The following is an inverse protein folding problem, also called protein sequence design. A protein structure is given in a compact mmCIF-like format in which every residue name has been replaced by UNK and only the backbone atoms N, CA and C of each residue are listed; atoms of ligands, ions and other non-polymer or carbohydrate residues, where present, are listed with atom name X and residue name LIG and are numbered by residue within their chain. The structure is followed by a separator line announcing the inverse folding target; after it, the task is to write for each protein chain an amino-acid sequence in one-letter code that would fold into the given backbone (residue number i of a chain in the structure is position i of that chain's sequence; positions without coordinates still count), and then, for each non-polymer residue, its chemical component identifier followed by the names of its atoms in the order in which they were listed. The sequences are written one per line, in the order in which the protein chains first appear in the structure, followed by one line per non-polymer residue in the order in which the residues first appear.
data_IF_972380634408
#
_entry.id   IF_972380634408
#
_cell.length_a   1.000
_cell.length_b   1.000
_cell.length_c   1.000
_cell.angle_alpha   90.00
_cell.angle_beta   90.00
_cell.angle_gamma   90.00
#
_symmetry.space_group_name_H-M   'P 1'
#
loop_
_entity.id
_entity.type
_entity.pdbx_description
1 polymer ?
#
# COMPACT_ATOMS: atom_id res chain seq x y z
N UNK A 1 -24.47 24.16 -22.19
CA UNK A 1 -24.40 22.92 -22.89
C UNK A 1 -22.95 22.46 -22.39
N UNK A 2 -23.03 21.07 -21.53
CA UNK A 2 -22.48 20.39 -21.50
C UNK A 2 -21.33 20.11 -22.09
N UNK A 3 -19.91 20.60 -21.25
CA UNK A 3 -18.98 20.27 -22.49
C UNK A 3 -18.92 18.86 -22.37
N UNK A 4 -18.42 17.90 -23.64
CA UNK A 4 -18.02 16.64 -23.91
C UNK A 4 -16.93 16.82 -23.04
N UNK A 5 -16.96 15.96 -21.98
CA UNK A 5 -15.81 15.34 -21.09
C UNK A 5 -14.79 14.50 -22.74
N UNK A 6 -13.84 14.64 -22.68
CA UNK A 6 -12.87 14.48 -23.47
C UNK A 6 -12.22 12.71 -23.25
N UNK A 7 -12.35 11.87 -23.83
CA UNK A 7 -12.04 10.84 -22.82
C UNK A 7 -10.43 10.88 -23.07
N UNK A 8 -9.90 10.71 -21.92
CA UNK A 8 -7.72 10.45 -22.24
C UNK A 8 -7.88 8.80 -22.58
N UNK A 9 -7.44 8.75 -23.63
CA UNK A 9 -6.97 7.06 -24.04
C UNK A 9 -5.77 7.07 -23.09
N UNK A 10 -5.83 5.66 -22.70
CA UNK A 10 -4.67 5.00 -22.15
C UNK A 10 -3.22 5.24 -23.14
N UNK A 11 -2.15 5.50 -22.35
CA UNK A 11 -0.60 5.77 -23.14
C UNK A 11 0.18 4.31 -23.52
N UNK A 12 0.68 3.97 -24.70
CA UNK A 12 1.72 2.57 -24.77
C UNK A 12 1.99 2.22 -23.93
N UNK A 13 2.97 3.03 -22.97
CA UNK A 13 3.76 3.11 -21.87
C UNK A 13 2.83 2.38 -20.24
N UNK A 14 1.56 2.13 -20.56
CA UNK A 14 0.90 1.60 -19.52
C UNK A 14 0.31 0.42 -20.21
N UNK A 15 0.68 -0.42 -21.28
CA UNK A 15 0.48 -1.47 -21.50
C UNK A 15 1.06 -2.53 -21.08
N UNK A 16 0.17 -3.72 -20.28
CA UNK A 16 0.92 -4.27 -19.68
C UNK A 16 1.01 -6.01 -20.44
N UNK A 17 2.31 -6.58 -20.56
CA UNK A 17 2.42 -7.90 -20.63
C UNK A 17 2.11 -9.01 -20.13
N UNK A 18 1.15 -9.65 -20.49
CA UNK A 18 0.58 -10.76 -19.74
C UNK A 18 1.73 -12.18 -19.71
N UNK A 19 2.22 -12.62 -18.72
CA UNK A 19 3.01 -13.65 -18.50
C UNK A 19 2.45 -14.91 -17.52
N UNK A 20 1.69 -15.48 -17.80
CA UNK A 20 0.76 -16.68 -17.00
C UNK A 20 2.02 -18.04 -17.02
N UNK A 21 2.58 -18.15 -16.60
CA UNK A 21 3.48 -19.35 -15.71
C UNK A 21 2.15 -20.42 -15.21
N UNK A 22 3.09 -21.74 -14.91
CA UNK A 22 2.03 -22.94 -13.66
C UNK A 22 2.42 -22.53 -12.25
N UNK A 23 3.30 -21.07 -12.03
CA UNK A 23 3.67 -21.16 -10.64
C UNK A 23 2.69 -20.14 -10.81
N UNK A 24 2.21 -19.00 -11.15
CA UNK A 24 1.30 -18.13 -10.72
C UNK A 24 -0.02 -18.79 -10.91
N UNK A 25 -0.45 -20.03 -11.75
CA UNK A 25 -1.86 -20.78 -12.00
C UNK A 25 -1.88 -21.44 -10.29
N UNK A 26 -0.60 -21.91 -9.70
CA UNK A 26 -0.51 -22.67 -8.47
C UNK A 26 -0.49 -21.93 -7.53
N UNK A 27 -0.22 -20.31 -7.18
CA UNK A 27 -0.79 -19.99 -6.43
C UNK A 27 -1.83 -19.49 -6.24
N UNK A 28 -2.65 -19.15 -7.47
CA UNK A 28 -3.83 -18.59 -7.26
C UNK A 28 -4.95 -19.82 -7.20
N UNK A 29 -4.45 -20.81 -7.47
CA UNK A 29 -5.31 -22.19 -6.61
C UNK A 29 -5.46 -22.26 -4.88
N UNK A 30 -4.03 -22.06 -4.70
CA UNK A 30 -3.42 -22.28 -3.14
C UNK A 30 -4.15 -21.01 -2.40
N UNK A 31 -4.25 -19.81 -2.59
CA UNK A 31 -5.10 -18.88 -2.55
C UNK A 31 -6.77 -18.96 -2.44
N UNK A 32 -7.27 -19.83 -2.85
CA UNK A 32 -9.08 -20.19 -3.04
C UNK A 32 -9.19 -21.22 -2.32
N UNK A 33 -8.18 -22.32 -1.97
CA UNK A 33 -8.62 -23.30 -1.02
C UNK A 33 -8.17 -23.15 0.38
N UNK A 34 -7.57 -21.72 0.33
CA UNK A 34 -7.48 -20.99 1.89
C UNK A 34 -8.42 -19.91 2.30
N UNK A 35 -8.91 -20.14 1.43
CA UNK A 35 -10.16 -19.00 1.48
C UNK A 35 -9.40 -17.43 1.77
N UNK A 36 -8.62 -17.30 0.99
CA UNK A 36 -7.45 -16.10 1.51
C UNK A 36 -8.01 -14.94 0.37
N UNK A 37 -8.11 -13.43 0.76
CA UNK A 37 -8.15 -11.99 -0.18
C UNK A 37 -6.27 -11.80 -0.61
N UNK A 38 -6.21 -11.44 -1.61
CA UNK A 38 -5.48 -10.23 -2.01
C UNK A 38 -5.49 -9.01 -2.45
N UNK A 39 -4.79 -8.01 -2.24
CA UNK A 39 -5.46 -6.97 -3.17
C UNK A 39 -4.56 -7.11 -4.51
N UNK A 40 -3.45 -7.87 -4.80
CA UNK A 40 -3.19 -8.39 -6.40
C UNK A 40 -3.97 -8.69 -7.11
N UNK A 41 -5.47 -9.32 -7.10
CA UNK A 41 -6.65 -9.73 -7.13
C UNK A 41 -7.73 -8.80 -7.94
N UNK A 42 -8.24 -8.37 -6.60
CA UNK A 42 -9.09 -7.74 -5.95
C UNK A 42 -8.84 -6.24 -7.06
N UNK A 43 -7.34 -5.61 -6.53
CA UNK A 43 -7.51 -4.33 -7.56
C UNK A 43 -6.67 -4.74 -9.31
N UNK A 44 -6.93 -5.88 -9.71
CA UNK A 44 -6.83 -6.37 -10.66
C UNK A 44 -4.68 -5.42 -11.10
N UNK A 45 -3.83 -5.94 -10.30
CA UNK A 45 -3.21 -5.36 -10.25
C UNK A 45 -1.86 -5.87 -11.61
N UNK A 46 -1.25 -4.60 -12.35
CA UNK A 46 -0.67 -5.31 -13.44
C UNK A 46 0.87 -5.78 -13.27
N UNK A 47 1.26 -5.65 -11.88
CA UNK A 47 2.34 -6.29 -11.74
C UNK A 47 2.27 -7.13 -11.18
N UNK A 48 0.90 -8.53 -10.44
CA UNK A 48 0.97 -9.52 -10.45
C UNK A 48 1.57 -10.45 -10.53
N UNK A 49 2.02 -10.96 -11.76
CA UNK A 49 2.48 -11.72 -12.57
C UNK A 49 4.30 -11.84 -11.88
N UNK A 50 4.87 -10.63 -11.84
CA UNK A 50 6.03 -10.63 -11.47
C UNK A 50 6.54 -10.32 -10.07
N UNK A 51 5.28 -10.25 -9.45
CA UNK A 51 5.20 -9.92 -7.66
C UNK A 51 5.58 -11.45 -7.17
N UNK A 52 4.69 -12.36 -7.80
CA UNK A 52 3.93 -13.56 -7.52
C UNK A 52 5.26 -14.73 -8.16
N UNK A 53 5.62 -14.60 -8.97
CA UNK A 53 6.53 -15.46 -9.77
C UNK A 53 7.61 -15.08 -9.95
N UNK A 54 8.00 -13.99 -9.17
CA UNK A 54 9.87 -13.79 -9.71
C UNK A 54 10.26 -13.09 -8.57
N UNK A 55 9.49 -12.16 -7.73
CA UNK A 55 9.96 -11.78 -6.54
C UNK A 55 9.78 -12.49 -5.33
N UNK A 56 8.91 -13.10 -5.45
CA UNK A 56 8.17 -14.37 -3.86
C UNK A 56 7.93 -12.70 -3.05
N UNK A 57 6.96 -12.20 -3.73
CA UNK A 57 6.27 -10.91 -2.77
C UNK A 57 4.58 -11.18 -3.14
N UNK A 58 3.68 -10.95 -1.98
CA UNK A 58 2.44 -10.66 -2.36
C UNK A 58 1.91 -9.61 -1.34
N UNK A 59 0.44 -9.76 -1.35
CA UNK A 59 0.04 -8.51 -0.49
C UNK A 59 -1.33 -9.12 -0.14
N UNK A 60 -1.28 -9.53 1.25
CA UNK A 60 -2.75 -10.04 1.68
C UNK A 60 -3.23 -8.99 2.17
N UNK A 61 -4.86 -9.11 1.51
CA UNK A 61 -5.73 -8.31 2.25
C UNK A 61 -6.59 -8.64 3.32
N UNK A 62 -6.51 -8.61 4.60
CA UNK A 62 -6.73 -9.14 5.97
C UNK A 62 -8.55 -8.30 6.27
N UNK A 63 -9.31 -8.96 7.25
CA UNK A 63 -10.58 -8.23 7.83
C UNK A 63 -11.26 -8.53 6.73
N UNK A 64 -11.44 -9.42 5.79
CA UNK A 64 -12.38 -9.72 4.95
C UNK A 64 -12.45 -8.57 3.40
N UNK A 65 -13.57 -8.68 3.13
CA UNK A 65 -13.76 -8.19 1.61
C UNK A 65 -14.43 -6.74 1.36
N UNK A 66 -14.70 -6.36 2.35
CA UNK A 66 -16.09 -5.43 2.47
C UNK A 66 -15.17 -4.16 3.44
N UNK A 67 -15.31 -3.16 2.98
CA UNK A 67 -14.27 -1.68 3.53
C UNK A 67 -15.37 -1.56 4.24
N UNK A 68 -15.45 -0.62 4.81
CA UNK A 68 -16.60 0.59 6.00
C UNK A 68 -15.95 2.07 5.55
N UNK A 69 -15.23 2.17 4.34
CA UNK A 69 -15.07 3.32 3.78
C UNK A 69 -15.44 3.10 2.01
N UNK A 70 -15.64 4.20 1.46
CA UNK A 70 -16.14 4.12 0.27
C UNK A 70 -14.93 5.51 -0.46
N UNK A 71 -13.56 5.20 -0.69
CA UNK A 71 -12.61 6.10 -1.65
C UNK A 71 -13.19 5.94 -2.52
N UNK A 72 -12.84 6.90 -3.53
CA UNK A 72 -13.42 7.51 -5.02
C UNK A 72 -11.87 6.41 -5.98
N UNK A 73 -11.13 6.15 -5.41
CA UNK A 73 -9.96 5.50 -6.35
C UNK A 73 -10.07 3.58 -6.29
N UNK A 74 -10.36 3.28 -5.18
CA UNK A 74 -10.26 2.28 -4.47
C UNK A 74 -11.71 1.39 -4.89
N UNK A 75 -11.34 0.01 -5.99
CA UNK A 75 -12.34 -0.92 -6.44
C UNK A 75 -12.71 -1.93 -4.89
N UNK A 76 -12.31 -2.10 -3.90
CA UNK A 76 -12.74 -3.01 -2.98
C UNK A 76 -14.61 -2.64 -2.59
N UNK A 77 -14.80 -3.71 -2.33
CA UNK A 77 -16.36 -3.44 -1.93
C UNK A 77 -16.25 -2.60 -0.82
N UNK A 78 -17.79 -1.83 -0.75
CA UNK A 78 -18.05 -0.53 0.58
C UNK A 78 -19.17 -1.38 1.15
N UNK A 79 -19.32 -1.22 1.91
CA UNK A 79 -20.36 -1.70 3.22
C UNK A 79 -20.05 -2.39 4.55
N UNK A 80 -20.81 -2.19 5.01
CA UNK A 80 -21.10 -2.80 6.57
C UNK A 80 -21.07 -4.34 6.70
N UNK A 81 -19.16 -4.54 7.07
CA UNK A 81 -18.90 -5.90 6.87
C UNK A 81 -19.83 -7.01 8.32
N UNK A 82 -20.06 -8.63 8.39
CA UNK A 82 -20.75 -9.00 9.16
C UNK A 82 -20.01 -9.79 10.19
N UNK A 83 -18.75 -10.28 9.76
CA UNK A 83 -17.80 -11.11 10.38
C UNK A 83 -16.54 -10.95 10.49
N UNK A 84 -16.07 -11.29 11.73
CA UNK A 84 -14.70 -11.04 11.68
C UNK A 84 -14.01 -12.47 12.12
N UNK A 85 -13.49 -12.95 11.16
CA UNK A 85 -12.40 -13.97 11.45
C UNK A 85 -11.11 -14.34 12.27
N UNK A 86 -11.15 -14.59 13.16
CA UNK A 86 -10.45 -15.11 14.40
C UNK A 86 -8.98 -16.04 14.03
N UNK A 87 -9.52 -16.80 12.41
CA UNK A 87 -8.37 -17.69 12.00
C UNK A 87 -7.81 -17.43 11.35
N UNK A 88 -8.22 -16.53 10.90
CA UNK A 88 -7.49 -15.15 9.57
C UNK A 88 -6.00 -15.43 9.79
N UNK A 89 -5.39 -15.04 10.54
CA UNK A 89 -3.79 -14.69 11.11
C UNK A 89 -3.29 -16.12 10.80
N UNK A 90 -3.66 -17.33 11.21
CA UNK A 90 -2.60 -18.45 10.82
C UNK A 90 -2.55 -18.80 9.72
N UNK A 91 -3.93 -18.51 9.12
CA UNK A 91 -4.42 -18.88 7.41
C UNK A 91 -3.12 -18.29 6.67
N UNK A 92 -3.02 -17.04 6.78
CA UNK A 92 -2.17 -15.82 6.07
C UNK A 92 -0.97 -16.35 6.48
N UNK A 93 -0.31 -16.98 7.52
CA UNK A 93 1.10 -17.43 7.90
C UNK A 93 1.31 -18.80 7.38
N UNK A 94 0.75 -19.64 7.30
CA UNK A 94 0.41 -20.78 6.09
C UNK A 94 0.53 -20.69 4.88
N UNK A 95 -0.13 -19.35 4.35
CA UNK A 95 -0.15 -19.23 2.94
C UNK A 95 1.50 -18.31 2.41
N UNK A 96 1.77 -17.55 3.33
CA UNK A 96 2.98 -17.22 3.18
C UNK A 96 4.04 -18.18 3.10
N UNK A 97 3.97 -19.17 3.83
CA UNK A 97 4.95 -20.48 3.86
C UNK A 97 4.83 -21.39 2.69
N UNK A 98 3.45 -21.54 2.62
CA UNK A 98 3.29 -22.24 1.37
C UNK A 98 3.65 -21.43 -0.05
N UNK A 99 3.57 -20.25 -0.46
CA UNK A 99 4.12 -19.47 -1.04
C UNK A 99 5.81 -19.35 -1.62
N UNK A 100 6.21 -20.09 0.00
CA UNK A 100 7.68 -19.29 0.21
C UNK A 100 8.22 -18.04 -0.35
N UNK A 101 7.39 -16.94 0.44
CA UNK A 101 7.35 -15.46 0.29
C UNK A 101 8.45 -15.32 1.01
N UNK A 102 9.33 -14.50 0.30
CA UNK A 102 10.63 -13.27 0.65
C UNK A 102 9.98 -12.04 1.74
N UNK A 103 8.91 -12.07 1.35
CA UNK A 103 8.58 -10.57 1.67
C UNK A 103 6.40 -10.62 1.49
N UNK A 104 6.39 -10.24 2.82
CA UNK A 104 4.87 -10.71 2.81
C UNK A 104 4.42 -8.83 3.32
N UNK A 105 3.57 -8.30 2.77
CA UNK A 105 2.57 -7.00 2.47
C UNK A 105 1.36 -7.60 3.11
N UNK A 106 1.02 -7.25 4.31
CA UNK A 106 -0.48 -7.48 4.95
C UNK A 106 -1.09 -5.62 5.17
N UNK A 107 -2.12 -5.93 4.35
CA UNK A 107 -2.81 -4.75 4.01
C UNK A 107 -4.54 -4.97 4.53
N UNK A 108 -5.24 -4.42 5.09
CA UNK A 108 -6.68 -4.55 5.12
C UNK A 108 -8.01 -3.54 4.79
N UNK A 109 -8.67 -4.02 4.30
CA UNK A 109 -10.43 -3.22 4.74
C UNK A 109 -10.45 -2.33 5.57
N UNK A 110 -10.87 -1.19 5.24
CA UNK A 110 -10.74 -0.23 6.66
C UNK A 110 -12.10 -1.02 7.49
N UNK A 111 -11.95 -1.04 8.73
CA UNK A 111 -13.01 -1.53 9.43
C UNK A 111 -12.91 -0.65 10.47
N UNK A 112 -14.03 0.42 10.33
CA UNK A 112 -14.35 1.45 10.95
C UNK A 112 -15.41 1.32 12.40
N UNK A 113 -15.84 -0.13 12.34
CA UNK A 113 -16.72 -0.89 12.74
C UNK A 113 -15.89 -1.30 13.87
N UNK A 114 -15.58 -1.66 13.98
CA UNK A 114 -14.41 -2.11 15.10
C UNK A 114 -13.78 -1.19 15.68
N UNK A 115 -14.09 -1.32 17.32
CA UNK A 115 -13.24 -0.45 18.24
C UNK A 115 -11.85 -0.36 17.93
N UNK A 116 -11.13 -1.40 17.85
CA UNK A 116 -9.73 -1.22 17.98
C UNK A 116 -9.36 -0.79 16.09
N UNK A 117 -9.83 -0.62 14.95
CA UNK A 117 -9.98 -0.43 13.81
C UNK A 117 -9.62 -1.81 13.25
N UNK A 118 -9.26 -3.00 13.56
CA UNK A 118 -8.42 -4.19 13.16
C UNK A 118 -7.10 -4.14 13.63
N UNK A 119 -6.77 -3.45 14.61
CA UNK A 119 -5.13 -3.77 15.07
C UNK A 119 -4.94 -5.10 15.61
N UNK A 120 -5.79 -5.71 16.27
CA UNK A 120 -5.44 -6.51 17.22
C UNK A 120 -5.08 -7.92 16.13
N UNK A 121 -5.69 -7.89 14.96
CA UNK A 121 -5.89 -8.91 13.69
C UNK A 121 -4.76 -8.71 12.80
N UNK A 122 -4.15 -7.35 12.39
CA UNK A 122 -2.88 -7.10 12.05
C UNK A 122 -1.71 -7.53 13.16
N UNK A 123 -1.98 -7.08 14.26
CA UNK A 123 -0.78 -7.58 15.27
C UNK A 123 -0.94 -9.30 15.30
N UNK A 124 -1.46 -9.94 16.11
CA UNK A 124 -1.63 -11.39 15.60
C UNK A 124 -1.39 -11.84 14.28
N UNK A 125 -1.82 -11.10 13.17
CA UNK A 125 -1.36 -11.71 11.84
C UNK A 125 0.28 -11.74 11.36
N UNK A 126 1.18 -9.90 12.33
CA UNK A 126 2.61 -10.12 12.14
C UNK A 126 2.92 -11.60 12.99
N UNK A 127 2.59 -11.75 14.32
CA UNK A 127 3.07 -12.65 15.09
C UNK A 127 3.00 -14.06 13.99
N UNK A 128 1.62 -14.31 14.12
CA UNK A 128 1.87 -15.62 13.21
C UNK A 128 2.64 -16.01 11.83
N UNK A 129 2.95 -14.74 10.59
CA UNK A 129 3.89 -14.81 10.05
C UNK A 129 4.88 -14.99 10.49
N UNK A 130 5.20 -14.50 11.78
CA UNK A 130 6.73 -14.59 11.91
C UNK A 130 6.67 -15.60 13.22
N UNK A 131 6.34 -16.34 13.58
CA UNK A 131 6.92 -17.44 13.82
C UNK A 131 6.89 -18.72 13.30
N UNK A 132 6.21 -18.55 11.96
CA UNK A 132 5.51 -19.72 10.74
C UNK A 132 6.62 -19.57 9.82
N UNK A 133 7.08 -18.17 9.50
CA UNK A 133 8.18 -17.86 8.62
C UNK A 133 9.39 -17.06 8.79
N UNK A 134 10.00 -17.29 9.79
CA UNK A 134 11.16 -16.41 10.10
C UNK A 134 12.17 -15.34 9.93
N UNK A 135 11.96 -15.99 8.51
CA UNK A 135 13.48 -15.26 7.06
C UNK A 135 12.25 -14.04 6.33
N UNK A 136 10.91 -14.67 6.12
CA UNK A 136 10.30 -13.52 5.60
C UNK A 136 10.26 -11.88 6.24
N UNK A 137 10.72 -11.27 5.36
CA UNK A 137 10.12 -9.85 5.97
C UNK A 137 8.39 -9.35 5.69
N UNK A 138 8.50 -8.54 6.71
CA UNK A 138 6.99 -8.43 6.90
C UNK A 138 6.53 -6.83 6.98
N UNK A 139 5.80 -6.32 5.70
CA UNK A 139 5.37 -4.79 5.77
C UNK A 139 3.53 -4.82 5.88
N UNK A 140 3.33 -3.83 6.84
CA UNK A 140 2.03 -3.43 7.14
C UNK A 140 1.37 -2.22 6.30
N UNK A 141 0.40 -2.30 6.18
CA UNK A 141 -0.52 -0.99 5.05
C UNK A 141 -1.65 -0.97 5.77
N UNK A 142 -1.79 -0.91 6.68
CA UNK A 142 -3.14 -0.10 7.60
C UNK A 142 -3.90 0.94 7.41
N UNK A 143 -5.40 0.90 7.92
CA UNK A 143 -5.61 2.59 7.41
C UNK A 143 -5.49 3.24 8.90
N UNK A 144 -6.14 4.27 8.95
CA UNK A 144 -5.41 5.14 9.97
C UNK A 144 -5.95 4.97 11.37
N UNK A 145 -6.71 3.75 11.12
CA UNK A 145 -7.41 3.16 12.51
C UNK A 145 -8.37 4.28 13.42
N UNK A 146 -9.23 5.79 12.54
CA UNK A 146 -9.53 6.69 13.05
C UNK A 146 -8.62 7.55 14.10
N UNK A 147 -6.99 7.38 13.39
CA UNK A 147 -6.33 8.35 14.63
C UNK A 147 -5.98 8.11 16.20
N UNK A 148 -6.58 6.63 16.75
CA UNK A 148 -6.25 6.24 17.32
C UNK A 148 -4.80 5.71 17.93
N UNK A 149 -4.37 6.38 19.12
CA UNK A 149 -2.66 5.72 19.43
C UNK A 149 -2.84 4.25 19.69
N UNK A 150 -3.72 4.22 20.87
CA UNK A 150 -3.42 2.71 21.26
C UNK A 150 -3.53 1.71 20.03
N UNK A 151 -4.51 1.61 19.43
CA UNK A 151 -4.59 1.09 17.82
C UNK A 151 -3.36 0.97 17.21
N UNK A 152 -2.44 1.78 16.99
CA UNK A 152 -1.39 1.77 16.54
C UNK A 152 -0.15 1.85 16.96
N UNK A 153 -0.37 1.82 18.59
CA UNK A 153 0.67 0.89 19.67
C UNK A 153 0.40 -0.27 19.35
N UNK A 154 -0.65 -1.02 19.51
CA UNK A 154 -1.12 -2.49 19.32
C UNK A 154 -0.60 -2.93 18.23
N UNK A 155 -0.27 -2.49 17.05
CA UNK A 155 0.36 -3.04 15.74
C UNK A 155 1.77 -2.87 16.08
N UNK A 156 2.20 -1.55 16.10
CA UNK A 156 3.66 -1.46 16.39
C UNK A 156 4.33 -2.21 17.20
N UNK A 157 3.54 -2.50 18.56
CA UNK A 157 4.10 -3.83 19.27
C UNK A 157 4.03 -5.08 18.73
N UNK A 158 3.56 -5.53 17.52
CA UNK A 158 4.50 -7.03 16.80
C UNK A 158 5.64 -6.66 16.02
N UNK A 159 6.21 -5.56 15.85
CA UNK A 159 7.04 -5.48 15.29
C UNK A 159 7.43 -5.35 14.13
N UNK A 160 6.33 -4.92 13.01
CA UNK A 160 6.80 -5.37 11.90
C UNK A 160 8.06 -4.80 11.31
N UNK A 161 8.30 -5.11 9.99
CA UNK A 161 9.79 -4.66 9.54
C UNK A 161 9.82 -3.26 8.77
N UNK A 162 8.27 -3.49 8.17
CA UNK A 162 8.30 -1.72 7.51
C UNK A 162 7.00 -1.36 8.29
N UNK A 163 6.66 0.09 8.36
CA UNK A 163 4.94 0.31 8.34
C UNK A 163 4.46 1.02 7.46
N UNK A 164 4.11 0.72 6.65
CA UNK A 164 3.16 1.75 5.25
C UNK A 164 2.12 2.02 5.65
N UNK A 165 1.56 3.59 5.69
CA UNK A 165 0.63 4.25 5.54
C UNK A 165 0.34 5.63 4.10
N UNK A 166 -0.36 4.98 3.25
CA UNK A 166 -0.59 5.82 2.00
C UNK A 166 -1.21 7.20 2.20
N UNK A 167 -0.80 8.09 1.95
CA UNK A 167 -0.87 9.34 1.79
C UNK A 167 -2.11 9.44 0.54
N UNK A 168 -2.03 8.68 -0.50
CA UNK A 168 -2.88 8.24 -1.37
C UNK A 168 -2.66 9.08 -2.50
N UNK A 169 -3.28 10.96 -2.04
CA UNK A 169 -2.99 12.05 -2.82
C UNK A 169 -2.87 13.40 -2.05
N UNK A 170 -2.52 14.34 -2.84
CA UNK A 170 -2.67 15.60 -2.17
C UNK A 170 -3.59 16.33 -1.43
N UNK A 171 -3.15 17.25 -0.55
CA UNK A 171 -4.04 17.85 0.83
C UNK A 171 -5.16 18.22 0.14
N UNK A 172 -5.12 19.00 -1.51
CA UNK A 172 -6.30 19.76 -1.69
C UNK A 172 -7.13 19.33 -2.36
N UNK A 173 -6.99 17.60 -2.84
CA UNK A 173 -7.50 16.78 -3.23
C UNK A 173 -8.32 15.51 -2.66
N UNK A 174 -7.70 15.37 -1.08
CA UNK A 174 -7.71 14.55 0.10
C UNK A 174 -9.60 14.18 0.39
N UNK A 175 -9.99 15.68 0.17
CA UNK A 175 -11.52 15.30 0.68
C UNK A 175 -12.71 14.72 -0.47
N UNK A 176 -11.97 14.85 -1.85
CA UNK A 176 -12.79 14.49 -2.82
C UNK A 176 -12.58 13.29 -3.21
N UNK A 177 -11.02 12.58 -3.00
CA UNK A 177 -10.38 11.18 -3.27
C UNK A 177 -10.71 10.24 -2.01
N UNK A 178 -10.17 10.87 -0.72
CA UNK A 178 -10.39 9.71 0.30
C UNK A 178 -11.72 9.78 0.75
N UNK A 179 -12.22 8.68 1.41
CA UNK A 179 -13.35 8.91 2.91
C UNK A 179 -12.69 8.31 3.79
N UNK A 180 -13.90 9.51 4.66
CA UNK A 180 -13.16 9.42 6.23
C UNK A 180 -11.79 9.67 6.46
N UNK A 181 -10.72 9.16 5.70
CA UNK A 181 -9.24 9.62 5.77
C UNK A 181 -9.25 11.00 5.74
N UNK A 182 -8.43 11.67 6.50
CA UNK A 182 -7.93 13.18 6.24
C UNK A 182 -6.02 13.05 6.09
N UNK A 183 -5.86 14.07 5.36
CA UNK A 183 -4.26 14.55 5.12
C UNK A 183 -3.49 14.31 6.22
N UNK A 184 -3.75 15.51 7.49
CA UNK A 184 -3.03 15.56 8.68
C UNK A 184 -3.09 14.32 9.24
N UNK A 185 -4.25 13.71 9.63
CA UNK A 185 -4.32 11.85 10.08
C UNK A 185 -3.54 11.24 9.48
N UNK A 186 -3.33 11.15 8.38
CA UNK A 186 -2.18 10.38 7.92
C UNK A 186 -0.59 10.43 8.07
N UNK A 187 -0.42 11.85 8.30
CA UNK A 187 1.04 12.81 8.26
C UNK A 187 1.48 12.12 10.05
N UNK A 188 0.05 12.43 10.88
CA UNK A 188 0.36 11.91 12.40
C UNK A 188 0.43 10.78 12.26
N UNK A 189 -0.36 9.91 12.07
CA UNK A 189 -0.30 8.72 12.15
C UNK A 189 1.31 7.57 11.91
N UNK A 190 1.96 8.45 10.16
CA UNK A 190 3.10 8.22 10.11
C UNK A 190 4.34 8.63 11.26
N UNK A 191 4.03 9.73 11.61
CA UNK A 191 4.99 10.35 12.44
C UNK A 191 4.62 9.47 14.06
N UNK A 192 3.75 9.48 14.45
CA UNK A 192 3.72 8.47 15.97
C UNK A 192 4.26 7.18 15.34
N UNK A 193 4.09 6.57 14.90
CA UNK A 193 4.77 4.87 14.53
C UNK A 193 6.31 4.97 14.45
N UNK A 194 6.53 6.46 13.72
CA UNK A 194 8.22 6.85 14.09
C UNK A 194 8.86 7.35 15.16
N UNK A 195 8.00 7.92 16.26
CA UNK A 195 7.63 7.80 17.80
C UNK A 195 8.26 6.76 18.42
N UNK A 196 6.85 5.89 17.83
CA UNK A 196 6.91 4.74 18.62
C UNK A 196 8.30 3.60 18.49
N UNK A 197 8.60 3.58 17.32
CA UNK A 197 9.63 2.41 17.21
C UNK A 197 10.35 3.33 16.26
N UNK A 198 11.38 4.10 16.18
CA UNK A 198 12.10 4.56 15.72
C UNK A 198 12.97 3.91 14.27
N UNK A 199 13.28 2.61 14.97
CA UNK A 199 14.24 1.55 14.36
C UNK A 199 13.34 0.60 13.06
N UNK A 200 12.18 1.15 13.29
CA UNK A 200 11.14 0.67 12.11
C UNK A 200 11.28 1.81 10.77
N UNK A 201 11.23 1.38 9.27
CA UNK A 201 11.15 2.31 8.74
C UNK A 201 9.44 2.34 8.13
N UNK A 202 9.45 4.01 8.38
CA UNK A 202 8.00 4.12 7.56
C UNK A 202 8.04 4.79 6.18
N UNK A 203 7.02 4.07 5.59
CA UNK A 203 6.74 4.12 4.11
C UNK A 203 5.18 4.75 3.91
N UNK A 204 5.13 5.55 2.48
CA UNK A 204 4.17 6.06 2.14
C UNK A 204 3.76 6.17 0.65
N UNK A 205 3.11 6.29 -0.22
CA UNK A 205 2.46 6.21 -1.39
C UNK A 205 1.68 7.39 -1.59
N UNK A 206 2.04 7.94 -3.20
CA UNK A 206 1.57 8.76 -3.85
C UNK A 206 1.18 8.43 -5.34
N UNK A 207 -0.20 8.70 -5.53
CA UNK A 207 -0.91 8.35 -6.56
C UNK A 207 -1.32 9.54 -7.16
N UNK A 208 -0.29 9.96 -8.63
CA UNK A 208 -0.71 11.44 -9.17
C UNK A 208 -1.34 10.77 -10.69
N UNK A 209 -2.21 12.05 -10.86
CA UNK A 209 -2.96 12.09 -12.20
C UNK A 209 -4.74 12.08 -12.03
N UNK A 210 -4.86 12.95 -11.10
CA UNK A 210 -6.16 13.15 -10.40
C UNK A 210 -6.48 14.27 -10.69
N UNK A 211 -5.55 15.31 -10.87
CA UNK A 211 -5.88 16.85 -11.20
C UNK A 211 -4.81 17.70 -10.35
N UNK A 212 -3.94 17.20 -9.70
CA UNK A 212 -2.86 17.68 -8.75
C UNK A 212 -1.81 18.56 -9.73
N UNK A 213 -0.91 19.59 -8.84
CA UNK A 213 -0.03 20.26 -9.33
C UNK A 213 1.24 19.71 -9.13
N UNK A 214 2.50 20.00 -9.67
CA UNK A 214 4.05 19.58 -9.46
C UNK A 214 3.78 19.99 -7.97
N UNK A 215 3.76 21.58 -8.02
CA UNK A 215 4.15 21.94 -6.56
C UNK A 215 3.47 21.04 -5.21
N UNK A 216 2.08 21.18 -5.51
CA UNK A 216 1.49 20.30 -4.88
C UNK A 216 2.15 18.90 -4.28
N UNK A 217 2.76 17.80 -5.27
CA UNK A 217 3.47 16.68 -5.65
C UNK A 217 4.71 16.65 -4.53
N UNK A 218 5.72 17.78 -4.55
CA UNK A 218 6.68 18.32 -4.16
C UNK A 218 6.20 18.37 -2.97
N UNK A 219 5.12 19.18 -2.16
CA UNK A 219 4.67 19.62 -1.27
C UNK A 219 4.25 18.13 -0.39
N UNK A 220 3.78 17.49 -0.55
CA UNK A 220 3.57 16.31 -0.29
C UNK A 220 4.76 15.54 0.17
N UNK A 221 6.43 15.46 -0.42
CA UNK A 221 7.08 15.33 -0.17
C UNK A 221 8.03 15.70 1.32
N UNK A 222 7.60 17.23 1.15
CA UNK A 222 8.36 17.89 2.36
C UNK A 222 7.72 17.87 3.46
N UNK A 223 5.77 17.37 3.36
CA UNK A 223 5.06 16.92 4.51
C UNK A 223 5.70 15.33 4.90
N UNK A 224 5.95 14.85 3.99
CA UNK A 224 6.17 13.32 4.51
C UNK A 224 7.51 13.47 4.67
N UNK A 225 8.59 14.21 4.96
CA UNK A 225 9.89 14.28 5.20
C UNK A 225 10.00 15.13 6.52
N UNK A 226 9.15 16.03 6.92
CA UNK A 226 8.95 16.65 8.00
C UNK A 226 8.52 15.76 9.10
N UNK A 227 7.54 14.53 8.39
CA UNK A 227 7.54 13.28 9.45
C UNK A 227 8.66 12.09 9.52
N UNK A 228 9.40 12.72 9.25
CA UNK A 228 10.72 11.19 9.19
C UNK A 228 10.05 10.15 8.14
N UNK A 229 9.40 10.12 7.39
CA UNK A 229 9.12 8.98 6.89
C UNK A 229 10.72 9.11 5.71
N UNK A 230 10.54 7.61 5.85
CA UNK A 230 11.35 6.70 5.19
C UNK A 230 11.81 6.52 3.71
N UNK A 231 11.13 6.00 3.47
CA UNK A 231 10.26 5.19 1.96
C UNK A 231 9.35 6.04 1.31
N UNK A 232 9.06 6.63 0.21
CA UNK A 232 8.05 6.92 -0.75
C UNK A 232 7.76 6.33 -2.02
N UNK A 233 6.55 6.05 -2.75
CA UNK A 233 6.62 5.05 -3.90
C UNK A 233 5.63 6.21 -4.56
N UNK A 234 5.58 6.43 -5.53
CA UNK A 234 4.72 7.41 -6.30
C UNK A 234 4.10 6.43 -7.64
N UNK A 235 2.93 6.07 -8.24
CA UNK A 235 2.45 5.68 -9.12
C UNK A 235 1.50 6.60 -10.03
N UNK A 236 0.86 5.96 -11.11
CA UNK A 236 -0.31 6.57 -12.26
C UNK A 236 -1.65 6.04 -11.47
N UNK A 237 -2.42 7.15 -11.17
CA UNK A 237 -3.58 6.47 -11.12
C UNK A 237 -4.03 5.56 -12.37
N UNK A 238 -4.98 4.49 -12.08
CA UNK A 238 -5.84 3.87 -13.25
C UNK A 238 -6.86 3.60 -12.51
N UNK A 239 -7.61 4.25 -13.27
CA UNK A 239 -9.34 4.52 -13.05
C UNK A 239 -10.10 2.67 -12.82
N UNK A 240 -10.50 2.50 -12.07
CA UNK A 240 -10.95 0.85 -11.89
C UNK A 240 -12.33 0.70 -12.69
N UNK A 241 -13.15 1.65 -12.81
CA UNK A 241 -14.12 1.55 -13.71
C UNK A 241 -14.72 2.85 -14.08
N UNK A 242 -15.99 3.23 -14.59
CA UNK A 242 -16.26 4.63 -15.06
C UNK A 242 -17.55 4.77 -13.73
N UNK A 243 -17.19 4.09 -12.72
CA UNK A 243 -18.00 4.80 -11.82
C UNK A 243 -17.32 5.85 -10.63
N UNK A 244 -15.45 5.26 -10.88
CA UNK A 244 -14.31 5.90 -9.72
C UNK A 244 -14.43 7.13 -10.25
N UNK A 245 -13.29 8.07 -9.53
CA UNK A 245 -12.68 9.21 -10.15
C UNK A 245 -12.36 9.34 -11.74
N UNK A 246 -12.44 9.84 -12.38
CA UNK A 246 -11.49 10.39 -13.59
C UNK A 246 -10.03 10.38 -13.74
N UNK A 247 -9.18 9.67 -14.31
CA UNK A 247 -7.80 10.38 -14.57
C UNK A 247 -7.70 11.74 -15.56
N UNK A 248 -7.07 12.43 -14.77
CA UNK A 248 -7.21 13.98 -15.38
C UNK A 248 -5.77 13.68 -15.95
N UNK A 249 -4.97 13.28 -16.14
CA UNK A 249 -3.25 13.10 -16.61
C UNK A 249 -3.01 12.14 -16.54
N UNK A 250 -2.53 11.37 -17.91
CA UNK A 250 -1.38 9.88 -17.96
C UNK A 250 -0.34 10.97 -17.92
N UNK A 251 1.19 10.83 -16.58
CA UNK A 251 2.23 10.98 -16.86
C UNK A 251 3.19 10.16 -17.58
N UNK A 252 4.44 10.60 -18.27
CA UNK A 252 4.84 10.40 -19.27
C UNK A 252 5.99 9.39 -17.83
N UNK A 253 6.70 8.26 -18.13
CA UNK A 253 8.21 7.83 -17.67
C UNK A 253 8.75 8.79 -16.88
N UNK A 254 9.73 10.09 -17.91
CA UNK A 254 10.13 11.06 -17.68
C UNK A 254 10.15 11.80 -16.48
N UNK A 255 8.85 11.99 -16.72
CA UNK A 255 8.27 13.09 -15.27
C UNK A 255 8.17 12.59 -13.77
N UNK A 256 8.13 11.17 -13.94
CA UNK A 256 8.36 10.03 -13.02
C UNK A 256 9.66 10.28 -12.32
N UNK A 257 10.68 9.97 -13.18
CA UNK A 257 12.05 10.03 -12.74
C UNK A 257 12.95 11.37 -12.34
N UNK A 258 12.01 12.77 -13.17
CA UNK A 258 12.41 13.91 -12.51
C UNK A 258 11.56 13.89 -11.00
N UNK A 259 10.33 13.32 -10.74
CA UNK A 259 9.72 13.17 -9.82
C UNK A 259 11.02 12.00 -8.15
N UNK A 260 11.01 11.26 -8.76
CA UNK A 260 12.04 10.72 -8.42
C UNK A 260 13.30 11.43 -7.68
N UNK A 261 14.38 11.91 -8.25
CA UNK A 261 14.76 12.30 -7.94
C UNK A 261 14.85 13.57 -7.37
N UNK A 262 13.61 14.64 -7.30
CA UNK A 262 13.35 15.32 -6.34
C UNK A 262 13.28 14.56 -5.08
N UNK A 263 12.29 13.98 -5.01
CA UNK A 263 12.38 12.88 -3.71
C UNK A 263 13.88 12.66 -3.38
N UNK A 264 14.05 11.91 -3.72
CA UNK A 264 15.33 11.40 -3.48
C UNK A 264 16.77 12.78 -2.48
N UNK A 265 16.36 13.79 -3.44
CA UNK A 265 16.93 15.21 -3.22
C UNK A 265 17.04 15.97 -1.48
N UNK A 266 15.61 14.85 -1.15
CA UNK A 266 15.01 15.43 -0.18
C UNK A 266 15.14 14.45 1.11
N UNK A 267 15.81 13.06 1.21
CA UNK A 267 16.71 12.71 1.61
C UNK A 267 15.67 11.81 2.34
N UNK A 268 14.35 11.20 1.12
CA UNK A 268 14.64 9.45 1.55
C UNK A 268 15.49 8.59 1.26
N UNK A 269 15.57 7.29 2.17
CA UNK A 269 16.02 6.96 2.13
C UNK A 269 15.96 5.47 1.15
N UNK A 270 14.82 5.67 0.38
CA UNK A 270 14.44 5.18 -0.84
C UNK A 270 12.99 5.69 -1.80
N UNK A 271 13.42 6.04 -3.06
CA UNK A 271 12.19 6.20 -3.34
C UNK A 271 11.76 5.44 -4.80
N UNK A 272 10.81 5.15 -5.07
CA UNK A 272 10.30 4.06 -6.36
C UNK A 272 9.14 5.03 -7.35
N UNK A 273 9.17 5.22 -8.37
CA UNK A 273 8.33 6.45 -9.10
C UNK A 273 8.28 5.82 -10.34
N UNK A 274 7.23 5.24 -10.81
CA UNK A 274 6.93 4.90 -12.67
C UNK A 274 5.12 4.66 -12.67
N UNK A 275 5.15 4.73 -14.16
CA UNK A 275 3.29 4.68 -14.23
C UNK A 275 2.74 3.31 -13.88
N UNK A 276 3.50 2.23 -13.83
CA UNK A 276 2.90 0.74 -13.03
C UNK A 276 3.20 0.28 -11.40
N UNK A 277 3.96 1.66 -11.02
CA UNK A 277 4.46 1.53 -9.34
C UNK A 277 3.30 1.53 -8.48
N UNK A 278 3.44 0.18 -7.50
CA UNK A 278 1.96 0.38 -6.24
C UNK A 278 2.52 -0.06 -5.19
N UNK A 279 2.31 0.40 -4.33
CA UNK A 279 2.79 0.69 -2.71
C UNK A 279 3.68 -0.43 -2.42
N UNK A 280 2.74 -1.67 -2.86
CA UNK A 280 4.08 -2.68 -2.70
C UNK A 280 4.55 -3.24 -3.89
N UNK A 281 5.27 -2.44 -4.51
CA UNK A 281 5.91 -2.77 -5.57
C UNK A 281 7.29 -2.62 -5.32
N UNK A 282 8.21 -4.19 -5.66
CA UNK A 282 9.56 -3.88 -5.24
C UNK A 282 9.57 -3.39 -4.10
N UNK A 283 8.89 -4.08 -2.56
CA UNK A 283 9.13 -3.84 -1.50
C UNK A 283 10.33 -4.67 -1.17
N UNK A 284 10.45 -5.70 -1.15
CA UNK A 284 11.48 -6.65 -0.87
C UNK A 284 13.11 -5.86 -1.33
N UNK A 285 13.20 -5.18 -2.16
CA UNK A 285 14.30 -4.08 -2.13
C UNK A 285 14.39 -2.94 -1.35
N UNK A 286 13.20 -2.21 -0.84
CA UNK A 286 13.15 -0.98 -0.34
C UNK A 286 13.56 -1.88 0.92
N UNK A 287 13.01 -2.88 1.78
CA UNK A 287 13.49 -3.27 3.16
C UNK A 287 15.30 -2.63 2.82
N UNK A 288 16.18 -3.59 1.71
CA UNK A 288 17.22 -3.99 2.06
C UNK A 288 18.14 -2.78 2.39
N UNK A 289 17.34 -1.86 1.09
CA UNK A 289 18.25 -0.50 1.32
C UNK A 289 18.30 0.69 2.28
N UNK A 290 16.63 0.54 3.22
CA UNK A 290 16.31 1.24 4.31
C UNK A 290 17.14 0.67 5.34
N UNK A 291 17.85 -0.73 5.12
CA UNK A 291 18.67 -1.30 6.42
C UNK A 291 20.24 -0.74 5.96
N UNK A 292 20.45 -0.42 4.73
CA UNK A 292 21.83 -0.11 4.57
C UNK A 292 21.72 1.40 4.52
N UNK A 293 20.70 2.02 4.40
CA UNK A 293 21.04 3.35 5.20
C UNK A 293 20.66 3.58 6.09
N UNK A 294 20.49 3.17 6.80
CA UNK A 294 20.81 3.30 8.21
C UNK A 294 22.20 3.02 8.27
N UNK A 295 23.04 2.17 8.69
CA UNK A 295 24.11 1.62 8.85
C UNK A 295 24.93 2.41 8.09
N UNK A 296 24.68 3.24 7.45
CA UNK A 296 25.73 4.06 6.76
C UNK A 296 25.69 5.58 7.41
N UNK A 297 24.66 5.51 8.16
CA UNK A 297 23.99 7.26 9.26
C UNK A 297 24.37 7.05 10.31
N UNK A 298 24.86 5.83 11.21
CA UNK A 298 24.97 5.63 12.60
C UNK A 298 26.49 5.24 12.78
#
# INVERSE_FOLDING_TARGET
MAKKEEYIRKPDWLKIKLNTNEHYTGLKKLMRENNLHTVCEEAKCPNIHECWAVRRTATFMILGDVCTRACRFCAVKTGLPTELDQAEPERVAESVRLMNLKHAVITAVARDDLKDGGAKIFAETVRAVRRENPFTTIEVLPSDMGGVYENLKMLMDARPDILNHNIETVRSLTPRVRARATYDRSLEFLKRAKEMQPDIPTKSSLMIGLGETKEEIIQVMDDLRANDVDIMTIGQYLQPSKKHIKVQKYYHPDEFEELREIAMSKGFSHVQAGPLVRSSYHADEQVNEAAKARQANA
#
